data_IF_114079737781
#
_entry.id   IF_114079737781
#
_cell.length_a   1.000
_cell.length_b   1.000
_cell.length_c   1.000
_cell.angle_alpha   90.00
_cell.angle_beta   90.00
_cell.angle_gamma   90.00
#
_symmetry.space_group_name_H-M   'P 1'
#
loop_
_entity.id
_entity.type
_entity.pdbx_description
1 polymer ?
#
# COMPACT_ATOMS: atom_id res chain seq x y z
N UNK A 1 -10.15 -57.36 29.77
CA UNK A 1 -10.49 -55.64 29.05
C UNK A 1 -9.07 -54.95 28.80
N UNK A 2 -9.00 -54.99 27.38
CA UNK A 2 -7.32 -54.16 27.27
C UNK A 2 -7.85 -52.77 26.84
N UNK A 3 -7.33 -51.95 27.28
CA UNK A 3 -7.69 -50.41 26.83
C UNK A 3 -6.54 -50.17 25.77
N UNK A 4 -7.04 -49.77 24.41
CA UNK A 4 -6.34 -49.25 23.59
C UNK A 4 -6.66 -47.95 23.51
N UNK A 5 -5.25 -47.43 23.92
CA UNK A 5 -4.76 -46.20 23.69
C UNK A 5 -4.58 -45.80 22.10
N UNK A 6 -5.56 -44.88 22.21
CA UNK A 6 -5.25 -43.83 20.61
C UNK A 6 -4.37 -42.77 20.98
N UNK A 7 -3.32 -42.75 20.41
CA UNK A 7 -2.55 -41.12 20.14
C UNK A 7 -2.74 -40.80 18.99
N UNK A 8 -3.35 -39.67 18.75
CA UNK A 8 -3.99 -38.98 18.53
C UNK A 8 -3.23 -38.15 17.82
N UNK A 9 -2.27 -38.57 16.90
CA UNK A 9 -1.39 -37.38 16.73
C UNK A 9 -1.63 -36.19 15.78
N UNK A 10 -1.82 -34.90 16.13
CA UNK A 10 -2.35 -33.60 15.99
C UNK A 10 -1.27 -33.39 14.52
N UNK A 11 -1.81 -33.22 13.30
CA UNK A 11 -0.63 -32.54 12.45
C UNK A 11 -1.29 -31.27 12.55
N UNK A 12 -0.41 -30.36 13.20
CA UNK A 12 0.63 -29.28 12.90
C UNK A 12 0.59 -28.79 11.87
N UNK A 13 -0.45 -28.29 10.76
CA UNK A 13 0.26 -27.67 9.48
C UNK A 13 0.19 -26.00 9.30
N UNK A 14 1.72 -25.99 9.52
CA UNK A 14 2.31 -24.41 9.56
C UNK A 14 1.54 -24.04 8.10
N UNK A 15 0.92 -23.00 7.78
CA UNK A 15 0.66 -22.54 6.55
C UNK A 15 2.09 -21.49 6.49
N UNK A 16 2.51 -21.52 5.21
CA UNK A 16 3.73 -20.71 5.38
C UNK A 16 3.05 -19.42 4.36
N UNK A 17 2.89 -17.98 4.75
CA UNK A 17 2.39 -17.41 3.69
C UNK A 17 3.66 -17.03 3.15
N UNK A 18 2.96 -17.08 1.63
CA UNK A 18 3.58 -16.61 0.54
C UNK A 18 3.95 -15.10 0.48
N UNK A 19 4.61 -14.42 -0.35
CA UNK A 19 4.92 -12.67 -0.18
C UNK A 19 3.98 -12.43 -0.98
N UNK A 20 3.52 -13.46 -2.06
CA UNK A 20 2.31 -12.06 -2.27
C UNK A 20 1.22 -12.44 -1.56
N UNK A 21 0.91 -13.09 -0.82
CA UNK A 21 -0.38 -12.87 0.29
C UNK A 21 0.01 -12.00 1.36
N UNK A 22 1.52 -11.67 1.32
CA UNK A 22 1.80 -10.27 2.61
C UNK A 22 1.87 -9.01 1.73
N UNK A 23 1.73 -9.06 0.25
CA UNK A 23 1.20 -7.66 -0.30
C UNK A 23 -0.13 -7.64 -0.45
N UNK A 24 -1.11 -8.51 -0.54
CA UNK A 24 -2.32 -8.63 -0.61
C UNK A 24 -3.24 -7.71 0.80
N UNK A 25 -2.10 -8.09 1.87
CA UNK A 25 -2.45 -7.81 3.25
C UNK A 25 -3.08 -5.93 3.34
N UNK A 26 -2.18 -5.02 2.47
CA UNK A 26 -2.33 -3.88 1.96
C UNK A 26 -3.43 -3.10 1.50
N UNK A 27 -3.37 -4.14 0.18
CA UNK A 27 -4.77 -4.59 -1.07
C UNK A 27 -5.94 -3.34 -0.75
N UNK A 28 -6.61 -4.54 0.70
CA UNK A 28 -8.15 -4.01 0.74
C UNK A 28 -8.10 -2.35 1.50
N UNK A 29 -7.40 -2.54 2.55
CA UNK A 29 -7.26 -0.57 2.97
C UNK A 29 -6.91 0.20 2.22
N UNK A 30 -5.52 -0.01 1.40
CA UNK A 30 -5.73 1.17 0.35
C UNK A 30 -6.41 1.24 -0.74
N UNK A 31 -7.19 0.00 -1.27
CA UNK A 31 -8.33 0.01 -2.61
C UNK A 31 -9.36 1.38 -1.51
N UNK A 32 -10.03 0.73 -0.03
CA UNK A 32 -10.93 1.18 0.74
C UNK A 32 -10.86 2.98 0.74
N UNK A 33 -9.38 3.42 1.44
CA UNK A 33 -8.71 4.55 0.93
C UNK A 33 -8.84 5.09 -0.10
N UNK A 34 -8.52 4.49 -0.95
CA UNK A 34 -8.67 5.08 -2.72
C UNK A 34 -10.10 5.49 -3.19
N UNK A 35 -11.14 4.59 -2.61
CA UNK A 35 -12.59 4.67 -3.46
C UNK A 35 -12.79 5.67 -2.08
N UNK A 36 -12.78 5.87 -0.94
CA UNK A 36 -13.48 7.05 0.28
C UNK A 36 -12.79 8.08 0.59
N UNK A 37 -11.59 8.53 -0.47
CA UNK A 37 -10.65 9.45 0.04
C UNK A 37 -10.35 9.84 1.36
N UNK A 38 -9.51 8.33 1.83
CA UNK A 38 -8.96 8.16 3.08
C UNK A 38 -7.67 8.69 3.00
N UNK A 39 -6.90 8.94 3.98
CA UNK A 39 -5.32 9.61 4.26
C UNK A 39 -5.02 8.49 4.95
N UNK A 40 -3.95 7.85 4.42
CA UNK A 40 -2.90 6.70 5.38
C UNK A 40 -1.81 7.46 5.87
N UNK A 41 -1.10 7.00 6.85
CA UNK A 41 -0.02 6.84 7.44
C UNK A 41 0.46 5.90 7.19
N UNK A 42 2.11 6.14 6.50
CA UNK A 42 2.45 4.29 6.05
C UNK A 42 4.20 5.03 6.37
N UNK A 43 5.03 3.91 6.80
CA UNK A 43 6.16 3.49 6.61
C UNK A 43 6.21 2.73 5.19
N UNK A 44 7.28 3.07 4.61
CA UNK A 44 7.88 2.60 3.41
C UNK A 44 9.30 2.39 3.34
N UNK A 45 9.67 1.36 2.87
CA UNK A 45 11.48 0.64 2.81
C UNK A 45 12.01 1.33 4.10
N UNK A 46 13.27 1.92 3.43
CA UNK A 46 14.74 1.90 4.89
C UNK A 46 13.81 3.43 5.82
N UNK A 47 12.52 3.94 5.28
CA UNK A 47 12.26 5.67 6.45
C UNK A 47 12.74 5.48 7.45
N UNK A 48 12.46 4.12 8.37
CA UNK A 48 12.95 4.18 10.09
C UNK A 48 14.20 4.53 10.31
N UNK A 49 15.02 3.68 9.53
CA UNK A 49 16.68 3.37 9.36
C UNK A 49 16.89 4.53 9.05
N UNK A 50 16.49 5.67 8.11
CA UNK A 50 16.97 6.75 7.95
C UNK A 50 16.31 8.29 9.10
N UNK A 51 15.36 7.56 9.85
CA UNK A 51 15.41 8.62 10.91
C UNK A 51 13.89 9.53 10.50
N UNK A 52 12.83 8.89 9.02
CA UNK A 52 12.23 9.70 8.92
C UNK A 52 11.01 9.61 9.28
N UNK A 53 10.12 10.45 9.33
CA UNK A 53 8.86 10.42 10.10
C UNK A 53 8.08 9.72 8.97
N UNK A 54 6.99 9.14 9.66
CA UNK A 54 6.14 8.35 8.59
C UNK A 54 5.44 9.52 7.19
N UNK A 55 4.96 8.32 6.68
CA UNK A 55 4.51 9.24 5.24
C UNK A 55 2.84 9.64 5.28
N UNK A 56 2.71 10.61 5.07
CA UNK A 56 0.84 11.00 5.15
C UNK A 56 0.78 11.17 3.89
N UNK A 57 0.01 10.37 3.00
CA UNK A 57 -0.64 9.95 1.83
C UNK A 57 -1.91 10.23 1.71
N UNK A 58 -2.59 11.34 0.87
CA UNK A 58 -3.76 10.57 0.08
C UNK A 58 -3.90 10.00 -1.24
N UNK A 59 -4.32 8.71 -0.87
CA UNK A 59 -4.72 7.52 -1.78
C UNK A 59 -5.46 7.49 -2.65
N UNK A 60 -4.77 7.34 -4.36
CA UNK A 60 -5.69 7.89 -5.45
C UNK A 60 -5.89 6.85 -5.90
N UNK A 61 -4.82 5.95 -5.93
CA UNK A 61 -5.22 4.16 -6.92
C UNK A 61 -4.46 3.47 -6.40
N UNK A 62 -4.89 2.21 -6.79
CA UNK A 62 -3.77 0.88 -6.66
C UNK A 62 -4.35 0.31 -7.70
N UNK A 63 -2.99 -0.36 -7.91
CA UNK A 63 -3.31 -0.87 -9.70
C UNK A 63 -1.64 -2.02 -9.48
N UNK A 64 -2.08 -2.55 -10.64
CA UNK A 64 -0.79 -3.71 -11.56
C UNK A 64 -0.14 -2.90 -12.49
N UNK A 65 1.32 -2.95 -12.26
CA UNK A 65 1.93 -2.25 -13.62
C UNK A 65 2.01 -3.47 -14.46
N UNK A 66 2.93 -3.10 -15.72
CA UNK A 66 3.50 -4.17 -16.57
C UNK A 66 4.45 -5.49 -15.90
N UNK A 67 5.27 -5.25 -14.93
CA UNK A 67 5.60 -6.01 -14.50
C UNK A 67 5.19 -7.01 -13.51
N UNK A 68 3.54 -6.93 -13.51
CA UNK A 68 2.81 -7.52 -12.44
C UNK A 68 3.08 -7.24 -11.41
N UNK A 69 3.56 -6.19 -10.90
CA UNK A 69 3.81 -5.90 -9.19
C UNK A 69 2.69 -4.91 -9.35
N UNK A 70 2.38 -4.86 -7.85
CA UNK A 70 0.93 -3.83 -7.24
C UNK A 70 2.25 -2.54 -7.01
N UNK A 71 1.20 -1.92 -7.25
CA UNK A 71 1.51 -0.25 -6.85
C UNK A 71 0.60 0.86 -6.29
N UNK A 72 0.90 1.65 -5.53
CA UNK A 72 -0.27 2.53 -5.16
C UNK A 72 0.28 3.88 -5.34
N UNK A 73 -0.75 4.88 -6.02
CA UNK A 73 -0.61 6.15 -6.67
C UNK A 73 -1.17 7.22 -5.25
N UNK A 74 -0.73 8.18 -5.21
CA UNK A 74 -1.56 9.06 -3.95
C UNK A 74 -0.47 10.67 -4.02
N UNK A 75 -0.83 11.35 -2.68
CA UNK A 75 -0.08 12.67 -2.81
C UNK A 75 0.65 12.47 -1.44
N UNK A 76 1.38 12.80 -1.60
CA UNK A 76 2.46 12.50 -0.33
C UNK A 76 2.59 14.54 0.33
N UNK A 77 1.73 14.58 1.28
CA UNK A 77 1.89 15.56 2.03
C UNK A 77 2.91 15.62 3.45
N UNK A 78 3.36 14.32 3.34
CA UNK A 78 4.57 14.27 5.04
C UNK A 78 5.57 13.17 4.49
N UNK A 79 6.70 13.43 5.10
CA UNK A 79 7.54 12.55 5.51
C UNK A 79 8.56 12.59 4.53
N UNK A 80 9.61 11.79 4.41
CA UNK A 80 10.63 12.02 3.78
C UNK A 80 10.74 11.56 2.29
N UNK A 81 11.07 11.99 1.01
CA UNK A 81 11.30 11.94 0.10
C UNK A 81 12.73 11.92 -0.14
N UNK A 82 13.96 11.65 -1.84
CA UNK A 82 15.31 11.71 -1.76
C UNK A 82 15.08 13.29 -1.93
N UNK A 83 15.72 13.63 -0.94
CA UNK A 83 16.19 15.15 -1.23
C UNK A 83 15.26 16.50 -1.19
N UNK A 84 14.13 16.21 -1.01
CA UNK A 84 12.98 17.47 -1.40
C UNK A 84 11.59 16.91 -0.33
N UNK A 85 11.31 17.55 1.04
CA UNK A 85 9.97 17.87 1.51
C UNK A 85 9.09 18.42 1.11
N UNK A 86 9.26 18.29 -0.37
CA UNK A 86 7.86 18.77 -1.06
C UNK A 86 6.24 18.03 -1.37
N UNK A 87 5.27 18.32 -0.78
CA UNK A 87 3.78 17.42 -1.05
C UNK A 87 4.40 17.47 -2.54
N UNK A 88 3.58 16.27 -3.29
CA UNK A 88 4.31 15.71 -4.47
C UNK A 88 3.16 13.95 -4.62
N UNK A 89 2.98 14.15 -6.10
CA UNK A 89 2.67 12.81 -6.33
C UNK A 89 3.71 12.10 -6.27
N UNK A 90 3.00 10.81 -5.92
CA UNK A 90 3.96 9.41 -5.60
C UNK A 90 3.69 8.06 -6.60
N UNK A 91 4.25 7.31 -6.81
CA UNK A 91 4.27 5.87 -6.67
C UNK A 91 5.03 5.52 -5.80
N UNK A 92 3.96 4.14 -4.99
CA UNK A 92 5.06 3.16 -4.08
C UNK A 92 4.62 1.76 -4.60
N UNK A 93 5.48 1.44 -4.42
CA UNK A 93 5.97 -0.01 -4.42
C UNK A 93 5.11 -0.84 -3.23
N UNK A 94 4.19 -1.86 -3.44
CA UNK A 94 3.77 -2.70 -2.49
C UNK A 94 4.36 -3.61 -1.67
N UNK A 95 5.43 -3.98 -2.15
CA UNK A 95 6.95 -4.70 -1.74
C UNK A 95 7.88 -4.06 -0.52
N UNK A 96 7.22 -2.38 -1.11
CA UNK A 96 8.13 -1.87 -0.07
C UNK A 96 7.59 -1.02 1.06
N UNK A 97 6.20 -1.30 1.08
CA UNK A 97 5.31 -1.20 2.35
C UNK A 97 5.76 -1.63 3.56
N UNK A 98 5.86 -1.28 4.73
CA UNK A 98 6.37 -1.97 6.12
C UNK A 98 5.04 -1.94 6.75
N UNK A 99 4.40 -0.69 6.61
CA UNK A 99 2.91 -0.73 7.54
C UNK A 99 1.60 0.53 7.18
N UNK A 100 0.74 0.49 7.34
CA UNK A 100 -0.07 1.23 6.36
C UNK A 100 -1.35 1.66 8.01
N UNK A 101 -1.63 2.66 8.13
CA UNK A 101 -2.73 3.34 9.05
C UNK A 101 -3.65 4.13 8.38
N UNK A 102 -4.93 3.83 8.35
CA UNK A 102 -6.04 4.96 8.35
C UNK A 102 -5.94 5.61 9.21
N UNK A 103 -5.85 7.41 8.99
CA UNK A 103 -6.08 8.41 9.75
C UNK A 103 -6.87 9.51 9.75
N UNK A 104 -7.61 9.96 10.72
CA UNK A 104 -8.50 11.22 10.56
C UNK A 104 -7.50 12.22 9.34
N UNK A 105 -8.37 12.89 8.48
CA UNK A 105 -7.19 13.98 7.62
C UNK A 105 -8.93 14.02 6.29
N UNK A 106 -8.51 15.37 5.65
CA UNK A 106 -9.09 15.35 4.48
C UNK A 106 -8.02 15.96 3.35
N UNK A 107 -8.24 14.98 1.89
CA UNK A 107 -7.01 15.38 1.15
C UNK A 107 -7.25 17.06 0.71
N UNK A 108 -5.96 17.17 0.39
CA UNK A 108 -5.58 18.80 0.36
C UNK A 108 -5.84 19.13 -1.53
N UNK A 109 -6.62 20.25 -1.67
CA UNK A 109 -7.68 20.67 -2.85
C UNK A 109 -6.35 20.41 -4.28
N UNK A 110 -5.58 20.53 -4.06
CA UNK A 110 -3.89 20.09 -4.87
C UNK A 110 -4.58 18.65 -5.98
N UNK A 111 -4.34 18.09 -4.48
CA UNK A 111 -4.82 16.50 -4.75
C UNK A 111 -6.34 15.97 -5.17
N UNK A 112 -6.61 16.22 -4.31
CA UNK A 112 -8.61 16.52 -4.74
C UNK A 112 -8.41 16.45 -6.32
N UNK A 113 -7.78 17.91 -7.16
CA UNK A 113 -7.97 18.04 -7.88
C UNK A 113 -7.56 16.87 -9.12
N UNK A 114 -6.23 16.62 -8.56
CA UNK A 114 -5.49 15.45 -9.49
C UNK A 114 -6.20 14.35 -9.41
N UNK A 115 -6.81 13.59 -8.65
CA UNK A 115 -7.42 12.72 -8.26
C UNK A 115 -9.28 12.81 -9.41
N UNK A 116 -9.51 14.04 -8.94
CA UNK A 116 -10.93 14.23 -10.20
C UNK A 116 -10.49 14.13 -11.70
N UNK A 117 -9.41 14.67 -11.59
CA UNK A 117 -9.18 14.53 -13.39
C UNK A 117 -8.95 12.96 -13.87
N UNK A 118 -8.59 12.66 -13.02
CA UNK A 118 -8.54 11.07 -13.63
C UNK A 118 -6.82 11.28 -13.84
N UNK A 119 -6.32 9.55 -13.82
CA UNK A 119 -5.07 9.31 -13.53
C UNK A 119 -4.85 8.05 -14.32
N UNK A 120 -3.98 8.44 -16.10
CA UNK A 120 -3.54 7.85 -16.51
C UNK A 120 -2.65 6.40 -16.53
N UNK A 121 -1.98 6.07 -15.45
CA UNK A 121 -1.13 5.30 -14.53
C UNK A 121 0.32 5.67 -14.90
N UNK A 122 0.59 7.00 -15.26
CA UNK A 122 1.89 7.38 -15.19
C UNK A 122 2.32 9.07 -14.65
N UNK A 123 3.19 8.99 -14.32
CA UNK A 123 3.64 10.17 -13.72
C UNK A 123 4.73 10.57 -14.72
N UNK A 124 4.66 11.88 -15.15
CA UNK A 124 5.68 12.44 -16.48
C UNK A 124 5.57 11.45 -18.08
N UNK A 125 6.79 11.07 -18.26
CA UNK A 125 7.08 10.08 -18.96
C UNK A 125 6.58 8.62 -19.11
N UNK A 126 6.79 8.26 -16.71
CA UNK A 126 7.05 7.01 -16.69
C UNK A 126 5.67 6.30 -16.45
N UNK A 127 5.42 5.72 -16.93
CA UNK A 127 4.17 4.95 -16.42
C UNK A 127 4.38 3.36 -15.76
N UNK A 128 3.16 3.51 -14.33
CA UNK A 128 3.62 2.42 -13.39
C UNK A 128 2.59 1.64 -13.17
N UNK A 129 1.17 1.97 -13.50
CA UNK A 129 0.02 1.41 -13.52
C UNK A 129 -0.39 1.13 -14.76
N UNK A 130 -0.68 0.01 -15.17
CA UNK A 130 -1.26 -0.56 -16.13
C UNK A 130 -2.79 -0.67 -16.12
N UNK A 131 -3.56 -1.15 -14.69
CA UNK A 131 -4.39 -1.47 -14.73
C UNK A 131 -4.84 -1.33 -13.08
N UNK A 132 -6.04 -0.43 -13.04
CA UNK A 132 -6.73 -0.20 -11.62
C UNK A 132 -7.49 -1.42 -11.04
N UNK A 133 -7.63 -2.02 -9.93
CA UNK A 133 -7.68 -2.86 -9.15
C UNK A 133 -8.75 -3.01 -8.25
N UNK A 134 -9.11 -2.11 -8.10
CA UNK A 134 -9.88 -0.65 -6.44
C UNK A 134 -11.15 -0.88 -8.03
N UNK A 135 -12.09 -1.72 -7.16
CA UNK A 135 -13.83 -1.56 -7.96
C UNK A 135 -14.60 -0.77 -6.83
#
# INVERSE_FOLDING_TARGET
MKLRHMTMTGLITFALISPAQAQSEYEAPLCEAAKTNLVVEMVYDKDVSKGCLPRIIDVHQVGIGNNGKLYMHGWQSRGCTKGRDFAAERIFRFDKIKSVEVIEGVFNEKSQSIKADGWDGCIGSNCFIKENICE
#
